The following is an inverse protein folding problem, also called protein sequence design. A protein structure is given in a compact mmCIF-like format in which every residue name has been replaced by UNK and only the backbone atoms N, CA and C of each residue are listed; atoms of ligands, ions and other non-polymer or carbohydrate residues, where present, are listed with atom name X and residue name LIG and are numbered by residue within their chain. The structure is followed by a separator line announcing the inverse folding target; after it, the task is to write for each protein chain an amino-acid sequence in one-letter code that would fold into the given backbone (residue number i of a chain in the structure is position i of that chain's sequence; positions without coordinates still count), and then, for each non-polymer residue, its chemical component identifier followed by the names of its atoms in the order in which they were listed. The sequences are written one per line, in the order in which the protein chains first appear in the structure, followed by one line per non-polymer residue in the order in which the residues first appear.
data_IF_624034052270
#
_entry.id   IF_624034052270
#
_cell.length_a   1.000
_cell.length_b   1.000
_cell.length_c   1.000
_cell.angle_alpha   90.00
_cell.angle_beta   90.00
_cell.angle_gamma   90.00
#
_symmetry.space_group_name_H-M   'P 1'
#
loop_
_entity.id
_entity.type
_entity.pdbx_description
1 polymer ?
#
# COMPACT_ATOMS: atom_id res chain seq x y z
N UNK A 1 22.77 -5.71 -3.93
CA UNK A 1 23.14 -4.62 -3.21
C UNK A 1 23.31 -5.22 -2.13
N UNK A 2 24.21 -4.79 -1.14
CA UNK A 2 24.96 -5.00 -0.06
C UNK A 2 25.08 -3.57 0.91
N UNK A 3 24.76 -3.50 1.64
CA UNK A 3 24.63 -1.48 2.17
C UNK A 3 25.71 -2.19 3.99
N UNK A 4 26.47 -1.29 4.18
CA UNK A 4 26.94 -1.29 5.19
C UNK A 4 26.81 -0.02 5.88
N UNK A 5 26.43 -0.11 7.32
CA UNK A 5 26.19 1.39 8.38
C UNK A 5 27.38 1.46 8.78
N UNK A 6 27.79 2.50 9.05
CA UNK A 6 28.81 2.72 9.76
C UNK A 6 29.27 2.82 11.38
N UNK A 7 30.00 1.95 12.45
CA UNK A 7 30.05 1.56 13.68
C UNK A 7 30.32 3.29 14.14
N UNK A 8 29.97 2.74 15.44
CA UNK A 8 30.52 4.31 16.31
C UNK A 8 32.02 4.60 16.32
N UNK A 9 32.65 3.27 16.11
CA UNK A 9 34.29 3.70 15.79
C UNK A 9 34.53 3.35 14.78
N UNK A 10 33.70 4.12 13.44
CA UNK A 10 33.89 3.56 11.89
C UNK A 10 35.21 5.10 11.90
N UNK A 11 35.29 6.26 12.58
CA UNK A 11 36.90 7.13 12.70
C UNK A 11 37.95 6.18 12.83
N UNK A 12 37.88 5.18 13.48
CA UNK A 12 39.37 4.65 14.00
C UNK A 12 39.61 2.81 13.16
N UNK A 13 38.20 2.68 13.08
CA UNK A 13 38.28 1.06 12.68
C UNK A 13 38.13 0.80 10.97
N UNK A 14 37.50 2.03 10.24
CA UNK A 14 37.03 2.61 8.91
C UNK A 14 35.79 1.18 9.33
N UNK A 15 35.11 0.64 9.79
CA UNK A 15 34.27 -0.51 10.05
C UNK A 15 32.76 -0.22 9.87
N UNK A 16 32.42 -1.54 8.61
CA UNK A 16 30.98 -0.83 8.20
C UNK A 16 30.17 -1.88 8.73
N UNK A 17 29.22 -2.31 9.10
CA UNK A 17 28.18 -3.18 9.49
C UNK A 17 27.22 -3.96 8.63
N UNK A 18 26.91 -4.81 7.92
CA UNK A 18 25.96 -5.46 7.24
C UNK A 18 25.55 -6.67 8.17
N UNK A 19 24.16 -6.45 8.34
CA UNK A 19 23.22 -7.16 9.20
C UNK A 19 23.11 -8.57 8.15
N UNK A 20 23.22 -9.62 8.94
CA UNK A 20 23.28 -11.20 8.68
C UNK A 20 21.81 -11.35 8.41
N UNK A 21 21.62 -11.46 7.31
CA UNK A 21 20.07 -12.31 6.91
C UNK A 21 20.09 -13.91 7.10
N UNK A 22 19.02 -14.50 7.55
CA UNK A 22 18.26 -15.82 7.45
C UNK A 22 18.14 -15.55 6.12
N UNK A 23 17.88 -17.40 5.71
CA UNK A 23 16.89 -17.74 4.60
C UNK A 23 15.80 -17.18 4.81
N UNK A 24 14.97 -17.33 5.65
CA UNK A 24 13.20 -16.98 5.61
C UNK A 24 13.54 -15.31 4.88
N UNK A 25 14.87 -14.18 5.09
CA UNK A 25 15.31 -12.90 5.02
C UNK A 25 14.99 -12.06 6.08
N UNK A 26 14.73 -13.07 7.48
CA UNK A 26 14.45 -12.33 9.13
C UNK A 26 16.10 -12.19 9.41
N UNK A 27 16.21 -10.75 10.11
CA UNK A 27 17.49 -11.04 10.64
C UNK A 27 18.14 -11.98 11.29
N UNK A 28 19.05 -12.26 11.66
CA UNK A 28 19.85 -13.38 12.49
C UNK A 28 19.74 -12.61 13.55
N UNK A 29 19.84 -13.48 14.58
CA UNK A 29 19.45 -12.93 16.32
C UNK A 29 20.82 -13.98 16.81
N UNK A 30 20.64 -15.15 17.14
CA UNK A 30 21.57 -15.80 17.35
C UNK A 30 22.39 -16.65 16.78
N UNK A 31 23.97 -17.04 17.27
CA UNK A 31 24.90 -17.75 16.43
C UNK A 31 24.15 -18.77 15.46
N UNK A 32 23.21 -19.53 16.52
CA UNK A 32 22.17 -20.83 15.51
C UNK A 32 22.06 -20.18 14.59
N UNK A 33 21.55 -19.00 14.50
CA UNK A 33 20.90 -18.30 13.05
C UNK A 33 21.98 -17.87 11.69
N UNK A 34 23.49 -18.17 12.06
CA UNK A 34 24.15 -17.83 11.12
C UNK A 34 24.64 -18.62 10.23
N UNK A 35 24.30 -18.50 8.75
CA UNK A 35 24.78 -19.71 7.74
C UNK A 35 26.22 -19.88 7.99
N UNK A 36 26.94 -21.02 7.89
CA UNK A 36 27.98 -21.04 8.02
C UNK A 36 29.07 -20.39 7.19
N UNK A 37 28.58 -19.82 6.13
CA UNK A 37 29.15 -19.64 5.03
C UNK A 37 29.48 -18.47 5.53
N UNK A 38 29.60 -17.86 6.74
CA UNK A 38 30.09 -16.58 7.68
C UNK A 38 30.94 -17.08 8.83
N UNK A 39 31.03 -18.42 8.61
CA UNK A 39 32.24 -18.36 9.63
C UNK A 39 33.80 -17.97 9.21
N UNK A 40 34.20 -17.43 8.37
CA UNK A 40 35.25 -16.47 8.19
C UNK A 40 35.12 -14.86 8.52
N UNK A 41 33.78 -14.30 8.60
CA UNK A 41 33.58 -12.86 9.51
C UNK A 41 33.34 -12.31 10.30
N UNK A 42 34.33 -11.83 10.74
CA UNK A 42 33.87 -11.24 12.25
C UNK A 42 32.35 -11.29 12.64
N UNK A 43 31.64 -11.39 13.54
CA UNK A 43 30.20 -11.66 13.75
C UNK A 43 29.75 -10.69 14.73
N UNK A 44 29.75 -9.74 15.16
CA UNK A 44 29.01 -8.72 16.07
C UNK A 44 27.58 -8.64 16.20
N UNK A 45 27.12 -8.20 17.45
CA UNK A 45 25.89 -8.07 17.75
C UNK A 45 26.24 -5.94 17.54
N UNK A 46 25.11 -6.13 16.58
CA UNK A 46 24.70 -4.34 16.06
C UNK A 46 24.24 -3.39 17.06
N UNK A 47 24.49 -3.66 18.05
CA UNK A 47 24.15 -2.80 19.15
C UNK A 47 25.11 -2.78 20.28
N UNK A 48 26.09 -3.38 19.78
CA UNK A 48 27.34 -3.46 20.76
C UNK A 48 28.38 -2.64 20.01
N UNK A 49 28.26 -2.26 18.27
CA UNK A 49 28.68 -1.27 17.67
C UNK A 49 28.50 -0.07 17.31
N UNK A 50 27.03 0.43 17.66
CA UNK A 50 26.47 1.45 16.95
C UNK A 50 25.55 1.99 18.13
N UNK A 51 25.66 2.43 19.17
CA UNK A 51 25.24 2.97 20.23
C UNK A 51 24.06 4.26 19.88
N UNK A 52 22.79 3.77 18.98
CA UNK A 52 21.52 4.43 18.97
C UNK A 52 20.37 4.45 18.89
N UNK A 53 19.27 4.83 19.32
CA UNK A 53 17.98 4.55 19.94
C UNK A 53 17.66 3.42 19.19
N UNK A 54 17.70 3.41 18.20
CA UNK A 54 17.36 2.44 16.85
C UNK A 54 18.17 1.51 16.39
N UNK A 55 19.13 1.05 17.11
CA UNK A 55 19.78 -0.25 16.89
C UNK A 55 19.45 -1.43 16.56
N UNK A 56 19.63 -2.67 15.94
CA UNK A 56 18.81 -3.82 15.93
C UNK A 56 19.01 -4.58 16.36
N UNK A 57 19.06 -5.07 16.85
CA UNK A 57 19.05 -6.28 17.83
C UNK A 57 19.03 -7.85 17.00
N UNK A 58 19.87 -7.65 16.39
CA UNK A 58 20.07 -8.46 15.35
C UNK A 58 22.07 -8.86 15.47
N UNK A 59 22.43 -9.77 14.76
CA UNK A 59 23.88 -9.77 14.23
C UNK A 59 24.31 -9.14 12.62
N UNK A 60 25.26 -9.00 12.82
CA UNK A 60 25.55 -8.76 11.68
C UNK A 60 27.40 -8.76 11.34
N UNK A 61 27.76 -8.61 9.94
CA UNK A 61 29.37 -8.68 9.92
C UNK A 61 30.41 -7.29 10.13
N UNK A 62 31.35 -7.16 10.60
CA UNK A 62 31.72 -6.25 10.53
C UNK A 62 32.68 -6.05 9.46
N UNK A 63 32.92 -5.27 8.39
CA UNK A 63 34.25 -5.58 7.12
C UNK A 63 34.31 -3.84 7.37
N UNK A 64 35.77 -4.24 6.81
CA UNK A 64 36.69 -2.55 6.84
C UNK A 64 36.14 -2.37 5.43
N UNK A 65 35.44 -1.07 5.32
CA UNK A 65 34.94 -0.80 4.29
C UNK A 65 36.13 -0.89 2.66
N UNK A 66 37.22 -0.30 3.01
CA UNK A 66 38.09 -0.83 1.82
C UNK A 66 38.75 -2.44 1.15
N UNK A 67 38.07 -3.27 2.08
CA UNK A 67 37.87 -4.78 1.99
C UNK A 67 37.26 -5.35 0.94
N UNK A 68 37.61 -4.94 -0.30
CA UNK A 68 36.93 -5.32 -1.23
C UNK A 68 36.58 -6.95 -1.51
N UNK A 69 37.50 -7.55 -1.06
CA UNK A 69 37.55 -9.17 -1.36
C UNK A 69 36.46 -9.77 -0.22
N UNK A 70 36.79 -9.00 1.13
CA UNK A 70 35.24 -9.33 2.09
C UNK A 70 33.84 -8.72 1.65
N UNK A 71 33.57 -7.74 0.91
CA UNK A 71 32.64 -7.41 0.74
C UNK A 71 31.94 -7.96 -0.34
N UNK A 72 33.22 -8.45 -1.53
CA UNK A 72 32.44 -9.64 -2.63
C UNK A 72 32.25 -10.88 -2.11
N UNK A 73 32.84 -11.51 -1.28
CA UNK A 73 32.27 -12.68 -0.86
C UNK A 73 31.06 -12.66 0.23
N UNK A 74 31.06 -11.56 0.57
CA UNK A 74 29.41 -11.74 1.58
C UNK A 74 28.49 -11.01 0.73
N UNK A 75 28.49 -10.17 -0.36
CA UNK A 75 27.42 -10.32 -1.42
C UNK A 75 27.12 -11.56 -2.15
N UNK A 76 28.11 -12.84 -2.27
CA UNK A 76 28.08 -14.24 -3.23
C UNK A 76 27.48 -14.65 -2.12
N UNK A 77 27.76 -14.73 -1.17
CA UNK A 77 26.66 -15.69 0.09
C UNK A 77 25.49 -15.37 0.19
N UNK A 78 25.13 -13.98 0.05
CA UNK A 78 23.96 -13.70 0.22
C UNK A 78 22.61 -13.69 -1.55
N UNK A 79 23.82 -13.92 -2.11
CA UNK A 79 23.11 -14.10 -3.73
C UNK A 79 22.99 -15.64 -3.33
N UNK A 80 23.86 -16.78 -3.27
CA UNK A 80 23.47 -17.92 -2.91
C UNK A 80 22.62 -18.35 -1.57
N UNK A 81 22.74 -17.57 -0.85
CA UNK A 81 21.05 -17.66 0.09
C UNK A 81 20.07 -17.51 -0.72
N UNK A 82 20.15 -16.38 -1.14
CA UNK A 82 18.81 -15.91 -1.59
C UNK A 82 18.13 -17.12 -3.12
N UNK A 83 19.53 -17.11 -3.69
CA UNK A 83 19.11 -18.72 -5.22
C UNK A 83 18.81 -20.05 -4.31
N UNK A 84 19.27 -20.29 -2.87
CA UNK A 84 18.75 -21.75 -2.32
C UNK A 84 17.60 -21.64 -1.63
N UNK A 85 16.88 -20.10 -1.14
CA UNK A 85 15.36 -19.56 -1.00
C UNK A 85 14.37 -19.99 -2.37
N UNK A 86 15.32 -19.93 -3.24
CA UNK A 86 14.07 -19.74 -4.27
C UNK A 86 14.36 -20.84 -5.21
N UNK A 87 14.61 -22.16 -4.69
CA UNK A 87 15.22 -23.08 -5.45
C UNK A 87 14.39 -23.84 -4.39
N UNK A 88 14.28 -24.06 -2.98
CA UNK A 88 13.59 -24.91 -2.21
C UNK A 88 12.34 -24.14 -2.18
N UNK A 89 12.09 -22.98 -2.14
CA UNK A 89 10.27 -22.87 -3.50
C UNK A 89 9.81 -23.38 -4.28
N UNK A 90 10.86 -23.62 -5.44
CA UNK A 90 10.97 -24.17 -6.65
C UNK A 90 10.33 -25.76 -6.13
N UNK A 91 11.64 -26.14 -5.61
CA UNK A 91 11.20 -27.45 -5.47
C UNK A 91 9.79 -28.02 -4.19
N UNK A 92 9.62 -27.19 -3.24
CA UNK A 92 8.21 -27.38 -2.55
C UNK A 92 7.23 -27.06 -3.90
N UNK A 93 7.10 -26.74 -4.77
CA UNK A 93 6.09 -26.21 -6.19
C UNK A 93 5.98 -27.38 -6.51
N UNK A 94 6.82 -27.87 -7.36
CA UNK A 94 7.38 -29.21 -8.26
C UNK A 94 6.81 -30.41 -7.34
N UNK A 95 6.82 -30.39 -6.09
CA UNK A 95 6.61 -31.96 -5.56
C UNK A 95 5.59 -32.11 -4.53
N UNK A 96 4.57 -31.30 -4.59
CA UNK A 96 2.82 -31.16 -4.48
C UNK A 96 2.34 -31.68 -5.87
N UNK A 97 2.01 -33.05 -5.61
CA UNK A 97 0.99 -33.40 -6.79
C UNK A 97 0.01 -32.07 -7.03
N UNK A 98 -0.78 -31.64 -7.89
CA UNK A 98 -1.99 -31.02 -7.93
C UNK A 98 -3.07 -31.68 -6.74
N UNK A 99 -3.00 -31.50 -5.42
CA UNK A 99 -3.84 -31.76 -4.41
C UNK A 99 -5.31 -31.39 -4.93
N UNK A 100 -5.28 -32.94 -5.18
CA UNK A 100 -6.89 -32.68 -5.54
C UNK A 100 -7.96 -32.31 -4.64
N UNK A 101 -8.70 -31.11 -4.96
CA UNK A 101 -9.14 -29.85 -4.43
C UNK A 101 -10.18 -30.91 -3.45
N UNK A 102 -9.72 -30.99 -2.01
CA UNK A 102 -10.78 -31.20 -1.10
C UNK A 102 -11.89 -31.10 -1.78
N UNK A 103 -12.78 -31.81 -1.83
CA UNK A 103 -14.35 -32.20 -2.01
C UNK A 103 -14.76 -30.78 -0.58
N UNK A 104 -15.83 -29.79 -1.57
CA UNK A 104 -16.04 -28.67 -0.47
C UNK A 104 -17.05 -29.19 0.49
N UNK A 105 -17.46 -30.40 0.81
CA UNK A 105 -18.52 -30.79 1.63
C UNK A 105 -17.63 -30.82 3.52
N UNK A 106 -16.70 -29.67 3.56
CA UNK A 106 -17.00 -29.61 5.24
C UNK A 106 -16.17 -27.96 5.57
N UNK A 107 -16.40 -27.46 4.64
CA UNK A 107 -17.08 -25.99 5.36
C UNK A 107 -18.41 -25.41 5.61
N UNK A 108 -18.13 -25.08 6.58
CA UNK A 108 -19.75 -24.71 6.72
C UNK A 108 -19.65 -23.70 6.12
N UNK A 109 -20.72 -23.36 5.31
CA UNK A 109 -21.15 -22.60 4.20
C UNK A 109 -21.66 -20.92 4.39
N UNK A 110 -20.90 -20.43 4.68
CA UNK A 110 -21.48 -19.20 5.09
C UNK A 110 -21.69 -18.67 4.04
N UNK A 111 -23.28 -18.07 4.01
CA UNK A 111 -23.84 -17.64 2.80
C UNK A 111 -23.06 -16.11 2.42
N UNK A 112 -22.54 -15.97 1.60
CA UNK A 112 -21.71 -14.58 0.85
C UNK A 112 -23.08 -13.46 0.80
N UNK A 113 -23.97 -13.36 1.02
CA UNK A 113 -24.50 -12.51 1.24
C UNK A 113 -24.02 -12.12 2.98
N UNK A 114 -24.22 -13.18 3.69
CA UNK A 114 -24.16 -12.51 5.19
C UNK A 114 -22.50 -12.08 5.59
N UNK A 115 -21.82 -12.75 4.99
CA UNK A 115 -19.99 -11.86 5.04
C UNK A 115 -20.00 -11.19 4.39
N UNK A 116 -21.19 -10.11 3.52
CA UNK A 116 -21.41 -8.79 2.88
C UNK A 116 -21.83 -7.78 3.97
N UNK A 117 -23.25 -8.50 4.66
CA UNK A 117 -23.80 -8.40 5.53
C UNK A 117 -23.25 -7.89 6.51
N UNK A 118 -22.55 -8.74 7.36
CA UNK A 118 -21.59 -7.98 8.30
C UNK A 118 -20.34 -6.92 8.11
N UNK A 119 -19.81 -7.32 7.27
CA UNK A 119 -18.63 -6.55 6.69
C UNK A 119 -19.58 -4.76 6.55
N UNK A 120 -20.57 -4.73 5.96
CA UNK A 120 -21.34 -3.16 6.01
C UNK A 120 -21.98 -2.95 6.91
N UNK A 121 -22.48 -3.40 8.12
CA UNK A 121 -22.74 -3.37 9.45
C UNK A 121 -21.63 -2.73 10.14
N UNK A 122 -20.23 -3.71 10.28
CA UNK A 122 -18.51 -2.94 10.34
C UNK A 122 -18.56 -1.88 9.87
N UNK A 123 -18.51 -1.74 8.80
CA UNK A 123 -18.46 -0.30 8.12
C UNK A 123 -19.29 0.65 8.89
N UNK A 124 -20.64 0.57 8.93
CA UNK A 124 -21.32 1.36 9.33
C UNK A 124 -21.09 1.79 11.18
N UNK A 125 -20.88 1.01 11.74
CA UNK A 125 -19.68 0.99 13.10
C UNK A 125 -18.21 2.06 13.12
N UNK A 126 -18.14 1.78 11.90
CA UNK A 126 -16.56 3.04 11.98
C UNK A 126 -17.30 4.63 11.35
N UNK A 127 -18.40 4.67 10.90
CA UNK A 127 -18.97 6.11 10.73
C UNK A 127 -18.77 6.68 11.71
N UNK A 128 -17.93 8.23 12.07
CA UNK A 128 -17.94 9.19 12.40
C UNK A 128 -19.04 9.81 13.08
N UNK A 129 -19.37 10.28 14.11
CA UNK A 129 -19.83 11.12 14.66
C UNK A 129 -20.32 12.68 13.85
N UNK A 130 -21.73 12.97 13.57
CA UNK A 130 -22.17 13.69 12.77
C UNK A 130 -21.41 15.07 12.93
N UNK A 131 -20.68 15.42 14.24
CA UNK A 131 -19.79 16.59 14.56
C UNK A 131 -18.74 16.24 14.25
N UNK A 132 -17.76 15.11 13.42
CA UNK A 132 -16.67 15.42 13.53
C UNK A 132 -16.14 15.47 11.82
N UNK A 133 -15.21 15.88 11.26
CA UNK A 133 -15.55 15.95 10.00
C UNK A 133 -15.00 14.46 9.40
N UNK A 134 -16.25 14.00 8.27
CA UNK A 134 -16.15 13.04 7.71
C UNK A 134 -14.48 12.13 7.06
N UNK A 135 -14.00 13.19 6.08
CA UNK A 135 -12.99 13.09 5.79
C UNK A 135 -11.51 13.41 6.86
N UNK A 136 -10.63 12.71 7.00
CA UNK A 136 -9.63 12.80 7.67
C UNK A 136 -8.56 11.54 7.83
N UNK A 137 -8.20 11.35 6.75
CA UNK A 137 -6.94 10.97 6.26
C UNK A 137 -5.35 11.04 6.62
N UNK A 138 -4.97 11.81 6.93
CA UNK A 138 -3.96 12.08 7.63
C UNK A 138 -3.94 13.07 9.63
N UNK A 139 -2.93 12.74 10.06
CA UNK A 139 -3.08 13.01 11.47
C UNK A 139 -2.80 15.21 11.43
N UNK A 140 -2.32 15.21 10.20
CA UNK A 140 -2.12 16.59 10.37
C UNK A 140 -4.12 17.70 9.99
N UNK A 141 -4.48 18.27 10.80
CA UNK A 141 -5.19 18.66 10.54
C UNK A 141 -5.75 19.61 9.48
N UNK A 142 -4.73 20.76 9.45
CA UNK A 142 -4.30 21.89 8.25
C UNK A 142 -4.56 20.79 6.72
N UNK A 143 -3.61 20.01 6.72
CA UNK A 143 -3.59 19.02 5.42
C UNK A 143 -5.27 18.35 5.30
N UNK A 144 -5.83 18.09 6.27
CA UNK A 144 -6.95 17.46 6.02
C UNK A 144 -8.37 18.72 5.92
N UNK A 145 -7.98 19.72 6.04
CA UNK A 145 -9.17 20.78 5.63
C UNK A 145 -8.58 21.36 4.53
N UNK A 146 -7.13 21.76 4.51
CA UNK A 146 -6.90 21.63 2.45
C UNK A 146 -7.41 20.86 1.86
N UNK A 147 -7.49 19.42 2.07
CA UNK A 147 -8.44 18.22 0.96
C UNK A 147 -9.86 18.52 0.98
N UNK A 148 -10.09 19.06 2.17
CA UNK A 148 -11.92 19.18 2.08
C UNK A 148 -12.14 20.59 1.24
N UNK A 149 -11.41 21.62 1.45
CA UNK A 149 -11.59 23.03 0.76
C UNK A 149 -10.82 23.04 -0.86
N UNK A 150 -9.75 22.16 -1.33
CA UNK A 150 -9.40 22.26 -2.43
C UNK A 150 -9.39 20.93 -3.56
N UNK A 151 -10.48 21.27 -4.51
CA UNK A 151 -10.11 20.36 -5.26
C UNK A 151 -9.06 19.44 -6.08
N UNK A 152 -8.36 20.38 -6.52
CA UNK A 152 -6.55 20.08 -7.40
C UNK A 152 -5.80 18.97 -6.07
N UNK A 153 -6.07 19.95 -4.49
CA UNK A 153 -5.56 19.05 -3.58
C UNK A 153 -6.41 17.83 -3.25
N UNK A 154 -7.24 17.51 -3.67
CA UNK A 154 -7.84 16.08 -3.52
C UNK A 154 -7.35 15.21 -4.76
N UNK A 155 -7.63 15.55 -5.79
CA UNK A 155 -7.16 15.49 -7.09
C UNK A 155 -5.32 14.74 -6.64
N UNK A 156 -4.55 15.38 -6.68
CA UNK A 156 -3.46 15.28 -6.46
C UNK A 156 -2.91 13.99 -5.20
N UNK A 157 -3.94 14.13 -3.74
CA UNK A 157 -4.18 13.33 -2.73
C UNK A 157 -4.01 12.02 -3.56
N UNK A 158 -5.13 11.72 -4.38
CA UNK A 158 -5.69 10.36 -4.78
C UNK A 158 -4.75 9.78 -6.20
N UNK A 159 -3.96 10.86 -7.14
CA UNK A 159 -2.42 10.19 -7.94
C UNK A 159 -1.50 9.81 -6.63
N UNK A 160 -1.21 10.40 -5.61
CA UNK A 160 -0.31 10.34 -4.44
C UNK A 160 -0.36 8.53 -3.77
N UNK A 161 -1.80 8.37 -4.13
CA UNK A 161 -2.15 6.89 -3.00
C UNK A 161 -1.93 5.83 -3.83
N UNK A 162 -0.31 5.24 -3.41
CA UNK A 162 -0.09 4.26 -3.87
C UNK A 162 1.55 4.34 -3.29
N UNK A 163 2.41 3.00 -3.28
CA UNK A 163 3.79 2.91 -3.35
C UNK A 163 4.62 3.58 -1.51
N UNK A 164 3.29 4.13 -0.38
CA UNK A 164 3.81 4.52 0.78
C UNK A 164 2.36 4.32 1.37
N UNK A 165 2.49 4.55 2.82
CA UNK A 165 1.27 5.02 3.68
C UNK A 165 0.74 5.68 3.32
N UNK A 166 -0.87 5.36 3.18
CA UNK A 166 -1.85 6.52 2.58
C UNK A 166 -1.68 8.07 3.82
N UNK A 167 -1.55 8.20 5.16
CA UNK A 167 -1.46 9.33 5.53
C UNK A 167 -0.21 9.99 5.25
N UNK A 168 0.84 9.78 4.69
CA UNK A 168 1.51 10.16 3.47
C UNK A 168 1.09 10.70 2.70
N UNK A 169 0.48 9.67 1.59
CA UNK A 169 0.13 10.19 0.30
C UNK A 169 -0.82 11.26 0.42
N UNK A 170 -1.96 11.13 1.22
CA UNK A 170 -2.62 12.34 0.84
C UNK A 170 -2.58 13.19 2.00
N UNK A 171 -1.30 13.47 2.71
CA UNK A 171 -0.41 14.80 2.75
C UNK A 171 0.00 15.27 1.99
N UNK A 172 0.73 14.69 0.61
CA UNK A 172 1.47 15.12 -0.42
C UNK A 172 1.12 16.74 -0.82
N UNK A 173 0.15 17.34 -0.99
CA UNK A 173 -0.58 18.35 -1.46
C UNK A 173 -0.76 19.45 -0.92
N UNK A 174 -0.52 19.18 0.55
CA UNK A 174 -0.72 20.25 1.51
C UNK A 174 1.09 20.56 1.26
N UNK A 175 1.92 19.42 1.59
CA UNK A 175 3.23 19.61 1.82
C UNK A 175 4.22 20.09 0.41
N UNK A 176 2.99 19.75 -0.41
CA UNK A 176 3.62 20.88 -2.03
C UNK A 176 3.32 22.39 -1.20
N UNK A 177 1.49 22.49 -1.55
CA UNK A 177 1.14 23.65 -1.21
C UNK A 177 2.09 24.87 -0.34
N UNK A 178 2.42 24.28 1.13
CA UNK A 178 3.46 25.10 1.81
C UNK A 178 5.23 25.03 0.97
N UNK A 179 5.95 23.97 -0.08
CA UNK A 179 7.25 24.58 -0.66
C UNK A 179 6.97 25.26 -1.92
N UNK A 180 5.50 25.64 -2.49
CA UNK A 180 5.49 26.16 -3.68
C UNK A 180 5.09 27.49 -3.48
N UNK A 181 4.29 27.93 -1.90
CA UNK A 181 3.27 28.95 -1.53
C UNK A 181 1.98 28.92 -2.42
N UNK A 182 1.69 27.92 -2.74
CA UNK A 182 0.65 28.01 -3.93
C UNK A 182 0.26 26.05 -4.15
N UNK A 183 -1.36 25.94 -4.77
CA UNK A 183 -1.64 24.56 -5.68
C UNK A 183 -2.25 25.30 -6.45
N UNK A 184 -2.01 25.97 -7.75
CA UNK A 184 -2.51 26.26 -8.95
C UNK A 184 -2.19 25.74 -9.76
N UNK A 185 -2.89 25.35 -11.02
CA UNK A 185 -2.55 24.57 -12.01
C UNK A 185 -1.73 25.27 -12.98
N UNK A 186 -2.46 26.50 -13.65
CA UNK A 186 -1.29 26.92 -14.27
C UNK A 186 -0.35 27.29 -13.73
N UNK A 187 0.19 27.73 -12.97
CA UNK A 187 1.43 28.39 -11.86
C UNK A 187 2.30 26.63 -11.88
N UNK A 188 1.83 25.38 -11.63
CA UNK A 188 2.30 23.87 -11.44
C UNK A 188 2.60 23.59 -12.95
N UNK A 189 2.02 23.92 -14.21
CA UNK A 189 2.05 23.26 -15.14
C UNK A 189 3.51 24.28 -16.21
N UNK A 190 3.12 25.35 -15.09
CA UNK A 190 4.90 26.32 -15.87
C UNK A 190 5.68 26.85 -15.04
N UNK A 191 5.77 26.06 -13.92
CA UNK A 191 7.27 25.80 -13.16
C UNK A 191 6.99 23.75 -12.61
N UNK A 192 7.50 23.62 -13.63
CA UNK A 192 7.30 22.07 -13.41
C UNK A 192 8.92 21.28 -12.31
N UNK A 193 10.02 22.31 -12.67
CA UNK A 193 11.15 22.03 -12.13
C UNK A 193 11.07 22.21 -10.84
N UNK A 194 10.11 23.50 -10.46
CA UNK A 194 10.21 23.90 -8.95
C UNK A 194 9.28 22.52 -8.39
N UNK A 195 8.17 22.02 -9.35
CA UNK A 195 7.29 21.27 -8.60
C UNK A 195 8.34 19.63 -7.98
N UNK A 196 8.78 19.11 -9.17
CA UNK A 196 10.10 18.59 -8.83
C UNK A 196 10.42 18.83 -7.52
N UNK A 197 11.07 19.76 -7.69
CA UNK A 197 12.51 20.09 -6.76
C UNK A 197 11.49 19.73 -5.06
N UNK A 198 10.34 20.44 -5.15
CA UNK A 198 9.24 20.84 -4.23
C UNK A 198 8.99 19.36 -3.72
N UNK A 199 8.47 18.24 -4.61
CA UNK A 199 8.10 16.35 -4.04
C UNK A 199 9.21 15.78 -3.28
N UNK A 200 10.53 16.06 -4.07
CA UNK A 200 12.36 16.00 -3.68
C UNK A 200 12.71 16.55 -2.64
N UNK A 201 12.29 17.63 -1.93
CA UNK A 201 12.63 18.28 -1.04
C UNK A 201 13.20 17.56 0.40
N UNK A 202 13.99 17.37 1.29
CA UNK A 202 13.91 16.77 2.63
C UNK A 202 12.58 17.11 3.38
N UNK A 203 11.93 16.55 4.23
CA UNK A 203 11.96 15.46 4.00
C UNK A 203 10.72 14.86 2.55
N UNK A 204 10.93 14.19 1.56
CA UNK A 204 11.01 13.66 0.39
C UNK A 204 8.94 13.85 0.86
N UNK A 205 8.32 14.25 -0.07
CA UNK A 205 7.18 14.07 -0.48
C UNK A 205 6.12 13.25 -0.93
N UNK A 206 7.23 11.79 -1.15
CA UNK A 206 6.64 10.94 -2.51
C UNK A 206 8.13 9.61 -2.23
N UNK A 207 7.76 8.58 -2.24
CA UNK A 207 9.31 7.95 -2.35
C UNK A 207 9.81 7.48 -3.95
N UNK A 208 8.80 8.36 -4.68
CA UNK A 208 9.40 8.33 -6.27
C UNK A 208 9.15 9.81 -6.69
N UNK A 209 9.96 10.53 -6.18
CA UNK A 209 9.88 11.79 -6.67
C UNK A 209 9.27 12.70 -7.93
N UNK A 210 10.06 12.24 -8.57
CA UNK A 210 10.27 12.56 -10.16
C UNK A 210 8.75 11.94 -10.17
N UNK A 211 8.53 10.22 -10.78
CA UNK A 211 7.22 10.29 -11.22
C UNK A 211 5.86 10.77 -10.11
N UNK A 212 6.08 11.15 -9.57
CA UNK A 212 5.14 11.85 -8.89
C UNK A 212 4.79 13.56 -9.07
N UNK A 213 5.96 13.67 -9.27
CA UNK A 213 5.86 15.74 -9.99
C UNK A 213 5.89 15.31 -11.59
N UNK A 214 5.84 14.58 -12.11
CA UNK A 214 5.57 14.39 -13.47
C UNK A 214 3.69 14.09 -13.38
N UNK A 215 3.33 13.15 -12.51
CA UNK A 215 1.79 12.79 -12.65
C UNK A 215 1.22 13.71 -11.96
N UNK A 216 1.34 14.75 -11.42
CA UNK A 216 0.87 15.91 -10.73
C UNK A 216 0.68 16.80 -11.87
N UNK A 217 1.69 17.53 -12.46
CA UNK A 217 2.08 18.32 -13.62
C UNK A 217 0.89 17.91 -14.51
N UNK A 218 0.82 16.59 -15.14
CA UNK A 218 0.09 16.06 -15.82
C UNK A 218 -1.56 16.40 -15.72
N UNK A 219 -2.00 16.05 -14.62
CA UNK A 219 -2.90 16.49 -13.80
C UNK A 219 -3.23 17.45 -13.75
N UNK A 220 -2.58 18.68 -13.74
CA UNK A 220 -2.85 20.16 -13.80
C UNK A 220 -2.55 20.50 -14.84
N UNK A 221 -2.21 19.52 -15.82
CA UNK A 221 -2.44 20.22 -17.47
C UNK A 221 -3.71 19.79 -17.73
N UNK A 222 -4.35 18.16 -17.72
CA UNK A 222 -5.44 18.02 -17.80
C UNK A 222 -6.44 18.92 -17.22
N UNK A 223 -6.33 19.41 -16.22
CA UNK A 223 -7.59 20.17 -14.98
C UNK A 223 -7.16 21.54 -15.98
N UNK A 224 -6.41 22.08 -16.55
CA UNK A 224 -6.70 23.58 -17.45
C UNK A 224 -7.01 22.96 -18.61
N UNK A 225 -6.61 21.74 -19.52
CA UNK A 225 -7.62 22.06 -21.04
C UNK A 225 -8.73 21.33 -20.98
N UNK A 226 -9.09 20.57 -19.88
CA UNK A 226 -10.21 20.22 -20.05
C UNK A 226 -11.64 21.00 -19.28
N UNK A 227 -10.93 20.87 -17.91
CA UNK A 227 -11.45 21.54 -16.58
C UNK A 227 -11.91 23.00 -16.84
N UNK A 228 -10.60 23.53 -17.41
CA UNK A 228 -10.91 24.98 -17.52
C UNK A 228 -9.85 25.50 -15.98
N UNK A 229 -9.14 25.16 -15.67
CA UNK A 229 -8.65 25.27 -14.01
C UNK A 229 -8.73 25.19 -13.04
N UNK A 230 -10.49 24.22 -13.14
CA UNK A 230 -11.18 23.77 -11.46
C UNK A 230 -11.23 22.34 -11.84
N UNK A 231 -10.65 21.93 -10.76
CA UNK A 231 -10.33 20.77 -10.56
C UNK A 231 -11.96 19.87 -10.44
N UNK A 232 -12.68 20.62 -9.63
CA UNK A 232 -14.04 20.41 -8.97
C UNK A 232 -14.57 20.13 -9.87
N UNK A 233 -14.65 20.25 -11.39
CA UNK A 233 -15.37 19.93 -12.74
C UNK A 233 -15.49 18.41 -13.06
N UNK A 234 -14.38 17.77 -12.48
CA UNK A 234 -14.36 16.61 -12.39
C UNK A 234 -15.83 15.74 -12.32
N UNK A 235 -15.99 16.07 -10.86
CA UNK A 235 -17.22 15.58 -9.92
C UNK A 235 -18.77 16.23 -9.95
N UNK A 236 -18.37 17.85 -10.36
CA UNK A 236 -19.28 18.89 -10.52
C UNK A 236 -20.65 18.57 -11.20
N UNK A 237 -22.07 18.38 -11.09
CA UNK A 237 -23.12 18.76 -11.69
C UNK A 237 -23.88 17.76 -11.53
N UNK A 238 -23.86 16.80 -10.45
CA UNK A 238 -24.65 15.70 -10.05
C UNK A 238 -24.42 14.28 -11.30
N UNK A 239 -22.99 14.34 -11.42
CA UNK A 239 -22.70 13.36 -12.57
C UNK A 239 -22.90 11.83 -12.09
N UNK A 240 -22.70 10.91 -12.89
CA UNK A 240 -23.30 9.52 -12.35
C UNK A 240 -21.80 8.83 -11.40
N UNK A 241 -21.99 8.01 -10.91
CA UNK A 241 -20.71 7.04 -10.30
C UNK A 241 -19.90 6.93 -11.40
N UNK A 242 -20.50 6.29 -12.35
CA UNK A 242 -19.98 5.31 -14.44
C UNK A 242 -19.14 6.62 -14.74
N UNK A 243 -19.43 7.89 -14.69
CA UNK A 243 -19.19 9.28 -15.12
C UNK A 243 -17.71 9.88 -14.34
N UNK A 244 -17.62 9.96 -13.68
CA UNK A 244 -16.52 10.31 -12.10
C UNK A 244 -15.83 9.38 -12.50
N UNK A 245 -15.62 7.80 -12.22
CA UNK A 245 -15.08 7.14 -12.63
C UNK A 245 -14.42 7.46 -13.86
N UNK A 246 -15.01 6.97 -14.83
CA UNK A 246 -14.08 7.29 -16.12
C UNK A 246 -13.53 8.91 -16.61
N UNK A 247 -13.93 9.85 -16.07
CA UNK A 247 -13.10 10.89 -15.69
C UNK A 247 -11.76 10.98 -15.35
N UNK A 248 -12.07 10.51 -13.85
CA UNK A 248 -11.07 10.16 -13.23
C UNK A 248 -9.72 9.14 -13.80
N UNK A 249 -10.12 8.30 -14.09
CA UNK A 249 -8.82 7.06 -14.49
C UNK A 249 -8.30 7.76 -15.75
N UNK A 250 -8.90 8.82 -16.59
CA UNK A 250 -7.71 9.30 -17.26
C UNK A 250 -7.05 10.14 -16.88
N UNK A 251 -6.61 10.44 -15.54
CA UNK A 251 -5.43 11.24 -15.09
C UNK A 251 -4.20 10.39 -14.77
N UNK A 252 -3.33 10.68 -15.33
CA UNK A 252 -2.12 9.96 -15.70
C UNK A 252 -1.37 9.61 -13.40
N UNK A 253 -1.76 8.37 -13.30
CA UNK A 253 -1.41 7.38 -12.30
C UNK A 253 -2.89 7.49 -11.31
N UNK A 254 -3.75 7.66 -11.85
CA UNK A 254 -4.92 6.74 -11.49
C UNK A 254 -5.62 6.27 -12.63
N UNK A 255 -5.81 4.72 -11.85
CA UNK A 255 -6.21 3.36 -12.33
C UNK A 255 -7.33 3.34 -11.77
N UNK A 256 -8.28 1.62 -11.98
CA UNK A 256 -9.05 1.29 -11.48
C UNK A 256 -9.43 1.21 -9.90
N UNK A 257 -8.27 1.09 -9.11
CA UNK A 257 -8.12 1.11 -7.52
C UNK A 257 -8.13 2.36 -6.91
N UNK A 258 -7.84 3.15 -7.73
CA UNK A 258 -7.72 4.68 -7.04
C UNK A 258 -9.16 5.23 -7.99
N UNK A 259 -9.61 5.50 -8.57
CA UNK A 259 -10.63 6.02 -9.53
C UNK A 259 -12.15 5.05 -8.54
N UNK A 260 -11.87 3.75 -8.76
CA UNK A 260 -13.04 3.50 -7.52
C UNK A 260 -13.03 3.90 -6.06
N UNK A 261 -12.04 4.32 -5.33
CA UNK A 261 -11.57 4.60 -4.12
C UNK A 261 -12.31 6.21 -4.28
N UNK A 262 -12.12 7.02 -4.70
CA UNK A 262 -12.42 8.17 -4.47
C UNK A 262 -13.33 8.21 -5.41
N UNK A 263 -14.19 7.81 -5.81
CA UNK A 263 -15.84 8.06 -5.78
C UNK A 263 -16.64 7.97 -4.70
N UNK A 264 -16.20 6.99 -4.12
CA UNK A 264 -16.87 6.61 -2.79
C UNK A 264 -16.19 7.57 -1.71
N UNK A 265 -15.20 8.07 -1.87
CA UNK A 265 -14.60 9.14 -1.01
C UNK A 265 -15.22 10.26 -0.73
N UNK A 266 -15.68 10.88 -2.61
CA UNK A 266 -16.27 12.06 -3.36
C UNK A 266 -17.80 11.85 -2.04
N UNK A 267 -18.23 11.28 -2.41
CA UNK A 267 -19.73 10.77 -1.72
C UNK A 267 -20.12 10.62 -0.30
N UNK A 268 -19.34 9.72 -0.17
CA UNK A 268 -19.67 9.13 1.44
C UNK A 268 -19.09 10.33 2.17
N UNK A 269 -17.55 11.12 2.39
CA UNK A 269 -17.08 11.50 3.36
C UNK A 269 -16.65 13.03 2.89
N UNK A 270 -17.16 13.53 1.40
CA UNK A 270 -17.37 14.85 1.32
C UNK A 270 -18.41 15.37 0.71
N UNK A 271 -19.71 14.57 1.24
CA UNK A 271 -21.06 14.87 0.82
C UNK A 271 -21.25 15.79 -0.67
N UNK A 272 -20.38 15.00 -1.52
CA UNK A 272 -20.33 15.69 -3.07
C UNK A 272 -21.28 14.23 -3.70
N UNK A 273 -22.74 15.26 -4.71
CA UNK A 273 -24.01 14.61 -5.12
C UNK A 273 -23.50 13.88 -6.18
N UNK A 274 -23.35 12.66 -6.27
CA UNK A 274 -23.01 11.73 -7.30
C UNK A 274 -24.29 10.83 -7.33
N UNK A 275 -24.43 10.65 -8.94
CA UNK A 275 -26.01 9.71 -8.94
C UNK A 275 -25.74 8.69 -9.21
N UNK A 276 -26.80 7.43 -9.67
CA UNK A 276 -27.00 6.41 -9.63
C UNK A 276 -25.28 5.44 -9.32
N UNK A 277 -24.83 5.22 -7.78
CA UNK A 277 -24.11 4.73 -6.99
C UNK A 277 -23.93 2.74 -7.61
N UNK A 278 -25.14 2.47 -8.14
CA UNK A 278 -25.13 1.42 -8.84
C UNK A 278 -24.02 0.69 -9.34
N UNK A 279 -23.40 2.29 -10.00
CA UNK A 279 -21.89 2.12 -11.15
C UNK A 279 -20.49 2.42 -10.40
N UNK A 280 -20.64 2.46 -8.62
CA UNK A 280 -19.44 2.59 -8.04
C UNK A 280 -18.88 0.82 -7.98
N UNK A 281 -17.63 0.32 -7.86
CA UNK A 281 -16.89 -0.33 -7.95
C UNK A 281 -16.04 -0.51 -6.23
N UNK A 282 -15.80 -1.72 -6.04
CA UNK A 282 -14.27 -1.81 -5.23
C UNK A 282 -13.48 -1.33 -5.69
N UNK A 283 -12.62 -1.20 -4.72
CA UNK A 283 -11.17 -0.88 -5.50
C UNK A 283 -10.53 -1.92 -5.44
N UNK A 284 -9.62 -2.21 -6.50
CA UNK A 284 -8.97 -3.82 -6.64
C UNK A 284 -7.67 -3.51 -5.56
N UNK A 285 -7.56 -3.89 -4.55
CA UNK A 285 -6.65 -3.34 -3.93
C UNK A 285 -5.82 -4.57 -3.22
N UNK A 286 -4.59 -4.96 -2.24
CA UNK A 286 -3.89 -6.24 -1.95
C UNK A 286 -4.76 -6.46 -0.83
N UNK A 287 -5.54 -5.34 0.01
CA UNK A 287 -6.27 -5.70 1.18
C UNK A 287 -7.72 -6.60 0.43
N UNK A 288 -8.15 -5.78 -0.29
CA UNK A 288 -10.05 -6.17 -0.83
C UNK A 288 -9.50 -7.80 -1.51
N UNK A 289 -8.07 -7.53 -2.17
CA UNK A 289 -8.33 -9.15 -2.65
C UNK A 289 -7.83 -10.64 -1.71
N UNK A 290 -7.38 -9.92 -0.76
CA UNK A 290 -6.82 -11.12 0.38
C UNK A 290 -8.25 -11.51 0.77
N UNK A 291 -9.04 -10.27 1.63
CA UNK A 291 -10.41 -10.33 2.36
C UNK A 291 -11.37 -11.16 1.31
N UNK A 292 -11.18 -10.85 0.11
CA UNK A 292 -12.54 -11.01 -0.39
C UNK A 292 -12.38 -13.03 -0.80
N UNK A 293 -11.06 -13.28 -0.82
CA UNK A 293 -10.03 -14.28 -1.41
C UNK A 293 -10.69 -15.35 -0.13
N UNK A 294 -10.11 -14.93 1.25
CA UNK A 294 -10.38 -15.02 2.01
C UNK A 294 -11.46 -16.13 3.27
N UNK A 295 -12.47 -14.75 2.82
CA UNK A 295 -13.85 -14.97 2.84
C UNK A 295 -14.29 -15.84 2.26
N UNK A 296 -14.26 -16.05 0.80
CA UNK A 296 -15.17 -17.06 -0.31
C UNK A 296 -15.95 -16.07 -0.73
N UNK A 297 -15.77 -15.11 -0.38
CA UNK A 297 -16.19 -14.35 -1.59
C UNK A 297 -16.24 -14.51 -3.13
N UNK A 298 -14.91 -14.51 -3.67
CA UNK A 298 -13.75 -14.47 -4.51
C UNK A 298 -13.24 -15.68 -4.98
N UNK A 299 -13.73 -16.38 -5.90
CA UNK A 299 -12.80 -17.59 -6.21
C UNK A 299 -11.20 -17.56 -6.59
N UNK A 300 -11.22 -16.79 -7.89
CA UNK A 300 -9.95 -16.13 -8.61
C UNK A 300 -9.63 -14.68 -7.78
N UNK A 301 -8.59 -14.48 -8.57
CA UNK A 301 -7.61 -12.95 -7.89
C UNK A 301 -7.51 -12.63 -9.10
N UNK A 302 -8.80 -12.29 -9.65
CA UNK A 302 -8.46 -11.55 -11.13
C UNK A 302 -9.81 -10.42 -10.50
N UNK A 303 -9.13 -8.95 -11.39
CA UNK A 303 -9.84 -7.88 -11.20
C UNK A 303 -11.68 -7.57 -11.53
N UNK A 304 -11.59 -8.43 -12.31
CA UNK A 304 -13.32 -8.81 -13.51
C UNK A 304 -14.09 -9.32 -12.69
N UNK A 305 -13.69 -9.80 -12.20
CA UNK A 305 -13.85 -11.44 -11.22
C UNK A 305 -14.49 -10.75 -10.03
N UNK A 306 -13.75 -10.21 -8.93
CA UNK A 306 -13.44 -9.60 -7.87
C UNK A 306 -14.81 -8.28 -8.32
N UNK A 307 -14.97 -7.27 -9.18
CA UNK A 307 -15.72 -6.49 -9.47
C UNK A 307 -17.30 -7.43 -9.80
N UNK A 308 -17.18 -7.67 -10.77
CA UNK A 308 -18.46 -9.23 -10.71
C UNK A 308 -18.83 -9.43 -9.33
N UNK A 309 -18.43 -10.00 -8.45
CA UNK A 309 -18.94 -10.33 -7.87
C UNK A 309 -19.44 -9.25 -6.50
N UNK A 310 -18.49 -8.48 -6.40
CA UNK A 310 -19.25 -7.10 -5.67
C UNK A 310 -20.71 -6.34 -6.02
N UNK A 311 -20.70 -6.29 -7.37
CA UNK A 311 -21.65 -5.69 -8.00
C UNK A 311 -22.89 -6.99 -7.95
N UNK A 312 -22.69 -8.31 -8.40
CA UNK A 312 -23.88 -9.43 -7.32
C UNK A 312 -24.36 -9.29 -6.05
N UNK A 313 -23.56 -9.39 -5.18
CA UNK A 313 -24.36 -8.78 -4.18
C UNK A 313 -24.21 -7.90 -3.44
N UNK A 314 -24.08 -6.46 -3.97
CA UNK A 314 -24.55 -5.06 -3.80
C UNK A 314 -24.83 -4.26 -4.93
N UNK A 315 -25.59 -4.62 -5.53
CA UNK A 315 -25.73 -3.65 -6.90
C UNK A 315 -26.15 -2.38 -6.94
N UNK A 316 -26.99 -1.98 -5.84
CA UNK A 316 -27.27 -0.87 -5.63
C UNK A 316 -26.05 0.08 -5.28
N UNK A 317 -24.99 -0.63 -4.58
CA UNK A 317 -23.80 0.47 -4.62
C UNK A 317 -22.74 -0.71 -4.28
N UNK A 318 -21.84 -0.99 -5.09
CA UNK A 318 -20.91 -2.23 -5.06
C UNK A 318 -19.85 -1.68 -4.31
N UNK A 319 -19.46 -0.38 -4.65
CA UNK A 319 -18.18 0.02 -3.92
C UNK A 319 -18.05 0.54 -2.37
N UNK A 320 -19.75 0.41 -1.82
CA UNK A 320 -19.43 0.33 -0.32
C UNK A 320 -18.95 -0.65 0.58
N UNK A 321 -18.66 -2.03 0.02
CA UNK A 321 -18.10 -3.26 0.73
C UNK A 321 -16.46 -2.65 0.49
N UNK A 322 -15.95 -1.67 -0.03
CA UNK A 322 -14.60 -1.71 -0.17
C UNK A 322 -13.77 -1.23 1.09
N UNK A 323 -14.55 -0.08 1.77
CA UNK A 323 -14.10 0.58 2.93
C UNK A 323 -13.85 -0.02 4.21
N UNK A 324 -15.17 -0.98 4.53
CA UNK A 324 -15.09 -2.19 5.53
C UNK A 324 -13.98 -3.55 5.27
N UNK A 325 -13.97 -3.77 3.91
CA UNK A 325 -12.79 -4.93 3.53
C UNK A 325 -11.49 -4.54 3.34
N UNK A 326 -11.09 -3.20 3.15
CA UNK A 326 -9.92 -2.64 3.14
C UNK A 326 -9.44 -2.44 4.89
N UNK A 327 -10.38 -2.01 5.45
CA UNK A 327 -10.28 -1.87 7.18
C UNK A 327 -9.75 -3.50 7.69
N UNK A 328 -10.99 -4.63 7.37
CA UNK A 328 -10.11 -5.55 7.69
C UNK A 328 -9.11 -6.40 7.31
N UNK A 329 -8.46 -5.96 6.10
CA UNK A 329 -7.47 -6.71 5.58
C UNK A 329 -6.11 -5.73 5.83
N UNK A 330 -6.42 -4.80 6.32
CA UNK A 330 -5.49 -3.82 6.76
C UNK A 330 -5.11 -4.52 8.64
N UNK A 331 -6.00 -4.20 9.16
CA UNK A 331 -6.10 -4.17 10.60
C UNK A 331 -6.21 -5.44 11.56
N UNK A 332 -6.44 -6.66 10.47
CA UNK A 332 -6.69 -8.05 10.92
C UNK A 332 -6.69 -8.98 10.21
N UNK A 333 -6.86 -9.18 8.93
CA UNK A 333 -6.50 -10.03 8.17
C UNK A 333 -5.20 -9.67 7.44
N UNK A 334 -4.29 -9.93 7.91
CA UNK A 334 -2.59 -9.75 7.20
C UNK A 334 -2.05 -10.98 6.22
N UNK A 335 -1.48 -10.63 5.57
CA UNK A 335 -0.70 -11.19 4.33
C UNK A 335 -0.05 -12.51 4.91
N UNK A 336 0.85 -12.49 6.36
CA UNK A 336 1.40 -13.31 6.90
C UNK A 336 -0.18 -13.79 7.64
N UNK A 337 0.38 -14.07 9.20
CA UNK A 337 -0.61 -14.40 10.22
C UNK A 337 -1.59 -13.46 10.36
N UNK A 338 -3.04 -14.00 9.86
CA UNK A 338 -4.26 -12.90 10.24
C UNK A 338 -4.84 -13.36 11.93
N UNK A 339 -4.87 -11.89 12.20
CA UNK A 339 -5.78 -12.18 13.91
C UNK A 339 -7.01 -12.19 13.93
N UNK A 340 -7.78 -13.20 13.42
CA UNK A 340 -8.92 -13.85 13.23
C UNK A 340 -9.52 -14.13 14.32
N UNK A 341 -9.20 -14.03 15.49
CA UNK A 341 -9.91 -13.60 16.71
C UNK A 341 -10.49 -12.86 17.46
N UNK A 342 -10.03 -11.54 17.22
CA UNK A 342 -10.27 -10.62 16.80
C UNK A 342 -10.92 -9.71 15.37
N UNK A 343 -10.95 -10.20 14.70
CA UNK A 343 -11.97 -10.12 13.58
C UNK A 343 -13.10 -9.47 13.39
N UNK A 344 -13.47 -8.52 13.20
CA UNK A 344 -15.22 -8.63 13.10
C UNK A 344 -15.85 -9.36 11.92
N UNK A 345 -15.01 -10.46 11.41
CA UNK A 345 -15.66 -11.08 10.28
C UNK A 345 -15.47 -12.44 11.21
N UNK A 346 -15.10 -12.87 12.12
CA UNK A 346 -14.60 -14.30 12.63
C UNK A 346 -15.63 -15.30 13.20
N UNK A 347 -16.94 -15.20 13.10
CA UNK A 347 -17.94 -15.78 13.48
C UNK A 347 -18.61 -15.91 11.81
N UNK A 348 -18.22 -15.74 10.81
CA UNK A 348 -18.95 -15.52 9.84
C UNK A 348 -17.71 -16.01 8.85
N UNK A 349 -16.64 -15.70 8.85
CA UNK A 349 -15.49 -16.06 7.76
C UNK A 349 -15.33 -17.74 7.67
N UNK A 350 -15.09 -17.87 6.61
CA UNK A 350 -14.73 -19.61 6.39
C UNK A 350 -13.21 -19.67 6.61
N UNK A 351 -12.44 -18.54 6.69
CA UNK A 351 -10.99 -18.06 6.93
C UNK A 351 -10.01 -19.09 5.92
N UNK A 352 -10.18 -19.09 4.79
CA UNK A 352 -9.59 -19.96 3.88
C UNK A 352 -8.01 -19.20 3.33
N UNK A 353 -7.35 -19.63 4.49
CA UNK A 353 -6.26 -18.84 4.79
C UNK A 353 -4.94 -19.48 3.28
N UNK A 354 -5.32 -20.55 2.76
CA UNK A 354 -4.65 -21.00 1.97
C UNK A 354 -5.05 -20.02 0.90
N UNK A 355 -5.51 -19.12 -0.02
CA UNK A 355 -6.02 -18.75 -0.97
C UNK A 355 -5.80 -17.23 -0.79
N UNK A 356 -4.28 -17.13 -0.92
CA UNK A 356 -3.41 -15.59 -1.03
C UNK A 356 -3.62 -14.80 -2.05
N UNK A 357 -3.61 -13.46 -2.14
CA UNK A 357 -3.31 -13.14 -3.38
C UNK A 357 -2.16 -12.94 -4.06
N UNK A 358 -1.84 -13.69 -5.46
CA UNK A 358 -0.56 -13.40 -6.26
C UNK A 358 0.27 -12.41 -5.79
N UNK A 359 1.27 -12.35 -5.82
CA UNK A 359 2.12 -11.29 -5.71
C UNK A 359 2.23 -10.31 -6.85
N UNK A 360 1.40 -8.70 -6.77
CA UNK A 360 1.80 -8.31 -8.16
C UNK A 360 3.36 -8.23 -8.76
N UNK A 361 3.31 -8.82 -9.52
CA UNK A 361 4.85 -8.57 -10.73
C UNK A 361 4.85 -7.38 -10.32
N UNK A 362 6.05 -6.70 -10.30
CA UNK A 362 6.85 -4.89 -10.13
C UNK A 362 5.90 -4.30 -11.22
#
# INVERSE_FOLDING_TARGET
MVEGVETDDYRTSRGLLSVIRRDDKKHARTDADVAKEYDDFPIVSCRDEINAPHSPRSLAIKIVEDNVPAWATHAAIRAVLVKRLTLVRSAERTTKPPETALPLSSIGEASPSKIVDTLLTFGRSLARPEWEPKFAPTPDTGANEFLRSNALAFLCAVIADQGMPAERAWYLPYGLYRRLGHLDPSRIVADQAAVEAAVRGPPSLHRFPKKYAEWIVAGATRVLDQYGGDASRVWTGKPTAREVFERLDQFEGIGQKKAAMAVEILERDLSIPISAMGGSDVAYDVHVRRVFLRTGLAQRDELDHIISVARTLRPERPGEIDMPTWRVGRQWCHAGTPDCGACPLDAVCPKIISRNPLRAQP
#
